data_IF_859262599662
#
_entry.id   IF_859262599662
#
_cell.length_a   1.000
_cell.length_b   1.000
_cell.length_c   1.000
_cell.angle_alpha   90.00
_cell.angle_beta   90.00
_cell.angle_gamma   90.00
#
_symmetry.space_group_name_H-M   'P 1'
#
loop_
_entity.id
_entity.type
_entity.pdbx_description
1 polymer ?
#
# COMPACT_ATOMS: atom_id res chain seq x y z
N UNK A 1 57.14 2.36 -23.78
CA UNK A 1 55.61 2.00 -24.24
C UNK A 1 55.19 1.58 -22.73
N UNK A 2 53.42 2.37 -22.71
CA UNK A 2 53.18 2.27 -21.28
C UNK A 2 51.97 1.21 -21.36
N UNK A 3 51.98 -0.01 -20.57
CA UNK A 3 51.39 -0.67 -19.55
C UNK A 3 51.06 -0.24 -18.49
N UNK A 4 49.90 0.36 -18.17
CA UNK A 4 49.02 0.72 -16.75
C UNK A 4 48.15 -0.24 -16.69
N UNK A 5 48.13 -1.41 -16.46
CA UNK A 5 47.02 -2.44 -16.18
C UNK A 5 46.09 -2.07 -14.83
N UNK A 6 45.56 -0.67 -14.60
CA UNK A 6 44.07 -0.29 -13.47
C UNK A 6 43.61 -1.33 -13.77
N UNK A 7 43.35 -2.81 -12.99
CA UNK A 7 42.42 -3.37 -12.92
C UNK A 7 41.29 -3.16 -12.27
N UNK A 8 40.57 -1.60 -12.14
CA UNK A 8 39.77 -1.27 -11.79
C UNK A 8 38.97 -0.58 -13.26
N UNK A 9 38.79 -0.78 -14.39
CA UNK A 9 38.25 -0.14 -15.65
C UNK A 9 37.31 -1.30 -15.92
N UNK A 10 36.00 -0.89 -16.93
CA UNK A 10 34.51 -1.57 -17.14
C UNK A 10 34.25 -0.86 -18.23
N UNK A 11 33.93 -1.05 -19.58
CA UNK A 11 33.82 -0.27 -20.36
C UNK A 11 32.40 -0.13 -19.95
N UNK A 12 31.91 1.55 -20.26
CA UNK A 12 30.81 1.74 -20.61
C UNK A 12 29.24 1.09 -21.42
N UNK A 13 28.13 0.66 -21.22
CA UNK A 13 27.39 -0.21 -21.92
C UNK A 13 26.43 0.51 -22.70
N UNK A 14 26.88 1.96 -22.86
CA UNK A 14 25.91 3.11 -23.83
C UNK A 14 27.08 3.28 -24.45
N UNK A 15 28.27 3.57 -24.19
CA UNK A 15 29.00 4.37 -25.38
C UNK A 15 30.57 3.81 -25.45
N UNK A 16 30.72 2.77 -24.79
CA UNK A 16 32.11 1.59 -25.01
C UNK A 16 33.15 2.42 -24.46
N UNK A 17 33.20 3.45 -23.96
CA UNK A 17 34.04 4.47 -23.17
C UNK A 17 34.94 3.41 -21.99
N UNK A 18 36.14 3.25 -21.82
CA UNK A 18 36.79 2.53 -20.55
C UNK A 18 36.42 3.75 -19.29
N UNK A 19 35.41 2.75 -17.84
CA UNK A 19 35.52 3.88 -16.75
C UNK A 19 36.01 3.37 -15.72
N UNK A 20 36.10 3.92 -14.88
CA UNK A 20 36.30 3.04 -12.95
C UNK A 20 34.71 2.30 -12.81
N UNK A 21 35.45 1.19 -12.47
CA UNK A 21 34.45 0.16 -11.97
C UNK A 21 33.40 0.88 -10.91
N UNK A 22 33.69 1.84 -10.29
CA UNK A 22 32.64 2.67 -9.14
C UNK A 22 31.94 3.72 -9.68
N UNK A 23 32.34 3.38 -10.84
CA UNK A 23 31.28 5.18 -11.29
C UNK A 23 30.14 4.72 -11.92
N UNK A 24 29.31 5.01 -11.11
CA UNK A 24 27.31 5.15 -11.69
C UNK A 24 26.81 5.92 -12.73
N UNK A 25 27.52 6.79 -13.41
CA UNK A 25 27.33 7.49 -14.32
C UNK A 25 28.51 7.87 -15.59
N UNK A 26 28.01 7.43 -16.23
CA UNK A 26 29.31 8.00 -17.73
C UNK A 26 29.60 9.21 -17.64
N UNK A 27 31.07 9.97 -17.71
CA UNK A 27 31.25 11.30 -17.74
C UNK A 27 30.95 11.66 -19.36
N UNK A 28 31.33 10.63 -20.08
CA UNK A 28 31.10 11.11 -21.51
C UNK A 28 29.87 10.88 -22.15
N UNK A 29 28.98 10.21 -21.47
CA UNK A 29 27.45 10.18 -22.74
C UNK A 29 26.42 10.07 -21.51
N UNK A 30 26.67 10.40 -20.14
CA UNK A 30 25.65 10.43 -19.30
C UNK A 30 24.73 9.33 -18.81
N UNK A 31 25.21 8.38 -19.48
CA UNK A 31 24.80 7.00 -19.13
C UNK A 31 24.67 6.02 -17.83
N UNK A 32 23.38 5.81 -16.67
CA UNK A 32 23.81 5.56 -16.41
C UNK A 32 24.55 3.50 -16.01
N UNK A 33 25.59 3.64 -15.52
CA UNK A 33 26.01 1.93 -15.61
C UNK A 33 25.98 1.53 -14.46
N UNK A 34 24.93 1.20 -13.59
CA UNK A 34 24.43 0.82 -12.28
C UNK A 34 24.41 -0.94 -12.84
N UNK A 35 25.06 -1.93 -11.96
CA UNK A 35 24.30 -3.22 -11.81
C UNK A 35 23.02 -3.21 -11.74
N UNK A 36 22.85 -3.94 -12.34
CA UNK A 36 20.95 -4.51 -12.00
C UNK A 36 21.06 -5.04 -10.70
N UNK A 37 19.56 -4.97 -9.33
CA UNK A 37 19.30 -5.15 -8.62
C UNK A 37 19.52 -6.74 -8.24
N UNK A 38 19.00 -7.42 -8.84
CA UNK A 38 19.06 -8.84 -8.93
C UNK A 38 20.38 -9.71 -9.14
N UNK A 39 21.56 -8.53 -9.28
CA UNK A 39 23.13 -9.02 -8.99
C UNK A 39 23.98 -8.81 -8.11
N UNK A 40 22.69 -8.38 -6.78
CA UNK A 40 23.47 -7.30 -5.84
C UNK A 40 23.67 -9.05 -4.84
N UNK A 41 24.90 -9.21 -4.31
CA UNK A 41 24.62 -10.78 -3.61
C UNK A 41 23.58 -10.86 -2.10
N UNK A 42 23.16 -9.71 -1.95
CA UNK A 42 21.58 -9.40 -0.76
C UNK A 42 20.64 -10.28 -1.39
N UNK A 43 20.74 -9.52 -2.76
CA UNK A 43 19.15 -9.91 -3.37
C UNK A 43 19.13 -11.54 -3.50
N UNK A 44 20.29 -12.11 -3.56
CA UNK A 44 20.69 -14.11 -3.85
C UNK A 44 20.37 -13.96 -3.00
N UNK A 45 20.83 -13.58 -1.51
CA UNK A 45 20.48 -14.55 0.03
C UNK A 45 19.18 -14.47 -0.19
N UNK A 46 18.13 -13.00 -0.15
CA UNK A 46 16.98 -13.48 -0.18
C UNK A 46 15.99 -14.65 -0.87
N UNK A 47 16.84 -14.54 -2.05
CA UNK A 47 15.81 -15.51 -3.04
C UNK A 47 15.95 -16.82 -2.52
N UNK A 48 17.52 -17.26 -2.26
CA UNK A 48 17.65 -18.28 -1.44
C UNK A 48 16.19 -19.10 -0.56
N UNK A 49 16.50 -17.69 0.86
CA UNK A 49 15.64 -18.16 1.59
C UNK A 49 14.23 -17.88 1.57
N UNK A 50 13.53 -17.45 0.13
CA UNK A 50 12.31 -17.38 -0.12
C UNK A 50 12.15 -18.98 -0.96
N UNK A 51 13.31 -19.30 -2.27
CA UNK A 51 12.83 -20.75 -2.69
C UNK A 51 13.07 -22.40 -1.38
N UNK A 52 13.72 -21.87 0.16
CA UNK A 52 13.85 -22.97 0.58
C UNK A 52 12.76 -22.78 1.94
N UNK A 53 12.12 -21.60 1.74
CA UNK A 53 10.87 -21.83 2.80
C UNK A 53 9.35 -22.07 2.12
N UNK A 54 9.47 -21.98 1.30
CA UNK A 54 8.27 -23.23 0.47
C UNK A 54 8.28 -24.16 0.26
N UNK A 55 9.27 -25.48 0.83
CA UNK A 55 9.60 -26.59 0.75
C UNK A 55 8.64 -27.40 1.98
N UNK A 56 8.42 -26.29 3.02
CA UNK A 56 7.78 -26.70 4.43
C UNK A 56 6.66 -27.03 4.40
N UNK A 57 5.80 -27.17 3.89
CA UNK A 57 4.14 -27.21 3.33
C UNK A 57 3.67 -28.45 3.17
N UNK A 58 4.34 -29.52 2.77
CA UNK A 58 3.39 -30.59 2.22
C UNK A 58 3.21 -32.01 2.91
N UNK A 59 2.61 -31.75 3.45
CA UNK A 59 2.18 -33.06 4.52
C UNK A 59 0.86 -32.53 5.70
N UNK A 60 -0.11 -32.76 5.51
CA UNK A 60 -1.27 -32.78 6.23
C UNK A 60 -2.74 -32.93 5.22
N UNK A 61 -2.90 -34.39 5.06
CA UNK A 61 -4.42 -34.47 4.28
C UNK A 61 -5.34 -34.50 5.84
N UNK A 62 -6.78 -34.65 5.05
CA UNK A 62 -7.68 -35.10 5.73
C UNK A 62 -9.30 -34.78 5.26
N UNK A 63 -9.99 -34.79 4.26
CA UNK A 63 -11.14 -35.56 3.55
C UNK A 63 -12.71 -34.63 4.34
N UNK A 64 -13.26 -34.43 3.37
CA UNK A 64 -14.54 -34.68 3.25
C UNK A 64 -15.91 -33.98 2.22
N UNK A 65 -16.13 -35.00 1.33
CA UNK A 65 -17.10 -34.72 0.59
C UNK A 65 -18.37 -33.47 0.82
N UNK A 66 -18.58 -33.02 -0.10
CA UNK A 66 -19.74 -32.77 -1.42
C UNK A 66 -20.96 -33.03 -0.95
N UNK A 67 -21.33 -31.99 -1.44
CA UNK A 67 -23.01 -32.39 -1.91
C UNK A 67 -23.69 -31.36 -2.34
N UNK A 68 -24.21 -31.18 -3.51
CA UNK A 68 -24.86 -30.17 -4.88
C UNK A 68 -26.16 -30.14 -4.47
N UNK A 69 -26.51 -29.58 -6.10
CA UNK A 69 -27.95 -29.48 -6.41
C UNK A 69 -28.99 -28.73 -5.46
N UNK A 70 -30.15 -27.88 -6.18
CA UNK A 70 -29.90 -27.42 -7.42
C UNK A 70 -31.08 -26.94 -7.76
N UNK A 71 -31.56 -25.93 -8.61
CA UNK A 71 -32.41 -25.32 -9.14
C UNK A 71 -33.79 -24.96 -8.89
N UNK A 72 -33.78 -23.55 -8.50
CA UNK A 72 -35.65 -23.08 -8.37
C UNK A 72 -35.47 -22.08 -10.07
N UNK A 73 -36.80 -22.34 -10.62
CA UNK A 73 -37.24 -22.32 -11.34
C UNK A 73 -37.17 -20.33 -11.51
N UNK A 74 -37.20 -19.79 -12.83
CA UNK A 74 -37.99 -18.54 -12.93
C UNK A 74 -39.59 -18.65 -12.97
N UNK A 75 -40.27 -17.75 -12.58
CA UNK A 75 -41.41 -16.95 -12.27
C UNK A 75 -41.55 -15.67 -12.84
N UNK A 76 -42.09 -15.18 -13.79
CA UNK A 76 -42.11 -13.61 -14.43
C UNK A 76 -43.31 -13.50 -14.13
N UNK A 77 -43.75 -12.55 -13.29
CA UNK A 77 -45.18 -11.23 -13.08
C UNK A 77 -44.41 -10.04 -12.76
N UNK A 78 -44.18 -9.11 -13.26
CA UNK A 78 -45.41 -8.05 -13.42
C UNK A 78 -44.72 -6.73 -12.12
N UNK A 79 -44.99 -5.53 -12.08
CA UNK A 79 -45.00 -4.26 -11.94
C UNK A 79 -45.40 -4.48 -10.53
N UNK A 80 -44.75 -3.51 -9.82
CA UNK A 80 -44.99 -2.22 -9.12
C UNK A 80 -43.44 -1.62 -8.81
N UNK A 81 -43.43 -0.22 -8.76
CA UNK A 81 -42.92 0.92 -8.06
C UNK A 81 -42.83 0.79 -7.01
N UNK A 82 -41.48 0.50 -6.34
CA UNK A 82 -40.93 0.82 -4.90
C UNK A 82 -39.75 1.71 -4.98
N UNK A 83 -40.09 2.75 -5.21
CA UNK A 83 -38.76 4.06 -4.67
C UNK A 83 -38.29 3.19 -3.39
N UNK A 84 -37.01 2.46 -3.16
CA UNK A 84 -36.78 2.47 -1.93
C UNK A 84 -36.02 3.72 -1.18
N UNK A 85 -36.80 4.61 -0.62
CA UNK A 85 -36.04 4.85 0.18
C UNK A 85 -34.91 4.29 1.26
N UNK A 86 -33.67 4.61 1.12
CA UNK A 86 -32.74 4.43 1.35
C UNK A 86 -32.82 5.24 3.10
N UNK A 87 -33.05 4.15 3.69
CA UNK A 87 -33.19 4.54 5.58
C UNK A 87 -31.64 4.96 6.04
N UNK A 88 -31.15 6.11 5.24
CA UNK A 88 -29.94 6.44 5.63
C UNK A 88 -30.03 6.34 7.28
N UNK A 89 -29.07 5.40 7.36
CA UNK A 89 -28.50 4.79 9.00
C UNK A 89 -27.26 5.99 9.24
N UNK A 90 -27.60 7.09 9.96
CA UNK A 90 -26.51 8.00 10.38
C UNK A 90 -25.65 7.54 11.04
N UNK A 91 -24.20 7.03 10.34
CA UNK A 91 -22.96 7.07 10.60
C UNK A 91 -22.67 7.99 11.71
N UNK A 92 -22.29 7.98 12.89
CA UNK A 92 -21.24 9.01 13.97
C UNK A 92 -20.13 8.34 13.54
N UNK A 93 -19.32 9.48 13.37
CA UNK A 93 -18.04 9.38 13.25
C UNK A 93 -17.53 10.16 14.31
N UNK A 94 -15.95 9.44 15.30
CA UNK A 94 -15.65 10.20 16.26
C UNK A 94 -14.30 10.89 15.59
N UNK A 95 -13.65 12.10 15.51
CA UNK A 95 -12.45 12.82 15.00
C UNK A 95 -11.46 12.26 15.47
N UNK A 96 -10.34 11.91 15.03
CA UNK A 96 -8.64 11.79 15.21
C UNK A 96 -7.95 12.44 14.56
N UNK A 97 -7.01 13.13 14.90
CA UNK A 97 -5.83 13.40 14.35
C UNK A 97 -4.72 12.58 14.12
N UNK A 98 -4.48 12.01 12.78
CA UNK A 98 -3.41 11.11 12.63
C UNK A 98 -1.89 10.99 13.30
N UNK A 99 -1.80 11.97 13.65
CA UNK A 99 -0.96 11.91 14.84
C UNK A 99 -1.25 11.31 16.29
N UNK A 100 -2.49 11.85 16.42
CA UNK A 100 -2.98 11.08 17.75
C UNK A 100 -2.86 9.36 17.80
N UNK A 101 -3.55 8.90 16.35
CA UNK A 101 -3.64 7.86 16.57
C UNK A 101 -2.50 7.08 16.41
N UNK A 102 -1.45 7.61 15.57
CA UNK A 102 0.27 7.51 15.76
C UNK A 102 0.74 7.05 16.89
N UNK A 103 0.65 8.20 17.86
CA UNK A 103 1.15 8.08 19.05
C UNK A 103 0.37 7.46 20.37
N UNK A 104 -0.72 6.90 20.33
CA UNK A 104 -1.67 5.85 20.73
C UNK A 104 -0.92 4.68 20.21
N UNK A 105 -1.07 4.45 18.87
CA UNK A 105 -0.24 3.23 18.16
C UNK A 105 1.42 2.69 18.83
N UNK A 106 1.74 4.09 19.26
CA UNK A 106 3.88 3.80 19.60
C UNK A 106 3.59 3.70 21.21
N UNK A 107 2.99 4.14 22.04
CA UNK A 107 2.52 3.94 23.21
C UNK A 107 1.94 2.42 23.48
N UNK A 108 0.95 2.13 23.18
CA UNK A 108 0.84 0.71 22.80
C UNK A 108 -0.28 0.02 21.98
N UNK A 109 0.21 -0.65 21.09
CA UNK A 109 -0.70 -0.73 19.58
C UNK A 109 -1.61 -2.08 19.92
N UNK A 110 -1.56 -2.69 21.11
CA UNK A 110 -2.47 -3.52 21.60
C UNK A 110 -4.04 -2.02 22.30
N UNK A 111 -3.73 -1.69 23.13
CA UNK A 111 -4.51 -0.40 23.34
C UNK A 111 -5.41 0.05 22.34
N UNK A 112 -4.19 0.64 21.33
CA UNK A 112 -5.10 1.51 19.78
C UNK A 112 -5.81 0.59 18.99
N UNK A 113 -5.42 -0.71 18.66
CA UNK A 113 -6.24 -1.80 17.99
C UNK A 113 -7.52 -2.11 18.84
N UNK A 114 -7.59 -1.92 19.83
CA UNK A 114 -8.73 -2.10 20.96
C UNK A 114 -9.59 -0.63 20.87
N UNK A 115 -8.93 0.51 20.80
CA UNK A 115 -9.64 1.88 20.64
C UNK A 115 -10.02 2.02 19.19
N UNK A 116 -9.18 1.59 17.97
CA UNK A 116 -10.26 1.93 16.82
C UNK A 116 -10.37 1.00 16.18
N UNK A 117 -10.32 0.08 15.97
CA UNK A 117 -10.80 -1.24 15.34
C UNK A 117 -12.03 -1.30 15.16
N UNK A 118 -12.69 -1.15 13.77
CA UNK A 118 -14.03 -1.66 13.92
C UNK A 118 -14.48 -0.42 13.84
N UNK A 119 -14.15 0.61 14.21
CA UNK A 119 -15.01 1.61 14.24
C UNK A 119 -15.02 3.23 13.17
N UNK A 120 -16.09 3.66 13.07
CA UNK A 120 -16.44 4.67 11.80
C UNK A 120 -15.78 6.22 12.54
N UNK A 121 -14.78 6.71 12.05
CA UNK A 121 -14.12 7.85 12.49
C UNK A 121 -13.51 8.64 11.21
N UNK A 122 -13.57 9.72 11.50
CA UNK A 122 -13.06 10.73 10.62
C UNK A 122 -11.84 11.07 11.60
N UNK A 123 -10.70 11.39 10.41
CA UNK A 123 -9.58 11.36 10.41
C UNK A 123 -8.74 12.37 9.85
N UNK A 124 -7.85 13.62 10.04
CA UNK A 124 -7.37 14.20 9.70
C UNK A 124 -6.19 13.91 9.66
N UNK A 125 -4.91 14.57 8.32
CA UNK A 125 -3.64 14.44 8.37
C UNK A 125 -2.63 14.81 7.13
N UNK A 126 -1.80 14.41 6.74
CA UNK A 126 -1.20 14.76 5.50
C UNK A 126 -1.27 13.51 4.31
N UNK A 127 -2.09 14.27 3.43
CA UNK A 127 -1.58 13.47 2.55
C UNK A 127 -0.50 13.12 2.04
N UNK A 128 -0.01 11.61 1.59
CA UNK A 128 1.61 11.28 1.51
C UNK A 128 1.49 10.34 0.19
N UNK A 129 0.62 9.39 0.49
CA UNK A 129 1.14 8.72 -1.37
C UNK A 129 -0.30 8.68 -1.80
N UNK A 130 -0.65 8.95 -3.15
CA UNK A 130 -1.67 8.17 -3.98
C UNK A 130 -1.00 7.37 -4.79
N UNK A 131 -1.62 6.19 -4.87
CA UNK A 131 -1.59 4.92 -5.56
C UNK A 131 -1.90 5.32 -7.08
N UNK A 132 -0.78 4.96 -8.29
CA UNK A 132 -1.41 5.07 -9.10
C UNK A 132 -2.39 4.59 -9.82
N UNK A 133 -2.66 2.80 -9.70
CA UNK A 133 -4.10 2.49 -9.52
C UNK A 133 -5.02 3.14 -9.56
N UNK A 134 -5.06 3.90 -8.44
CA UNK A 134 -6.08 4.51 -7.00
C UNK A 134 -7.09 3.89 -6.67
N UNK A 135 -6.22 2.77 -5.84
CA UNK A 135 -6.36 1.81 -5.43
C UNK A 135 -6.65 2.39 -3.78
N UNK A 136 -5.86 3.10 -3.01
CA UNK A 136 -5.59 3.70 -1.65
C UNK A 136 -4.75 5.19 -2.10
N UNK A 137 -4.92 6.10 -0.73
CA UNK A 137 -3.94 6.71 -0.26
C UNK A 137 -3.59 6.29 0.94
N UNK A 138 -2.21 7.38 1.32
CA UNK A 138 -1.82 7.09 2.50
C UNK A 138 -2.01 8.59 3.00
N UNK A 139 -2.44 8.43 4.23
CA UNK A 139 -2.41 10.09 5.18
C UNK A 139 -1.49 9.69 6.50
N UNK A 140 -0.41 10.66 6.51
CA UNK A 140 0.67 10.22 7.64
C UNK A 140 0.63 11.57 8.61
N UNK A 141 1.26 11.89 10.26
CA UNK A 141 0.83 12.80 10.40
C UNK A 141 1.30 14.34 10.17
N UNK A 142 1.03 14.98 10.52
CA UNK A 142 1.22 16.29 9.78
C UNK A 142 2.22 17.09 10.32
N UNK A 143 3.00 16.57 12.06
CA UNK A 143 3.97 17.11 12.33
C UNK A 143 5.36 16.63 12.57
N UNK A 144 5.42 15.62 11.29
CA UNK A 144 6.70 14.79 11.12
C UNK A 144 6.68 14.61 9.06
N UNK A 145 7.19 15.79 8.26
CA UNK A 145 7.04 15.47 6.61
C UNK A 145 7.80 14.31 6.44
N UNK A 146 8.64 13.76 7.18
CA UNK A 146 9.32 12.47 7.08
C UNK A 146 8.56 11.40 7.65
N UNK A 147 7.24 11.61 7.93
CA UNK A 147 6.55 10.41 8.14
C UNK A 147 6.57 9.32 7.04
N UNK A 148 6.54 8.15 7.22
CA UNK A 148 6.10 7.35 5.85
C UNK A 148 5.74 6.16 6.35
N UNK A 149 4.62 6.04 7.64
CA UNK A 149 3.43 5.44 7.97
C UNK A 149 2.87 6.14 8.67
N UNK A 150 1.85 5.91 8.48
CA UNK A 150 0.29 6.61 8.83
C UNK A 150 -1.39 5.39 8.75
N UNK A 151 -1.77 6.48 8.37
CA UNK A 151 -3.01 5.46 7.85
C UNK A 151 -3.20 5.17 6.28
N UNK A 152 -3.42 3.59 5.97
CA UNK A 152 -3.54 3.35 4.65
C UNK A 152 -4.99 3.55 4.08
N UNK A 153 -5.62 4.17 3.43
CA UNK A 153 -7.21 4.45 2.92
C UNK A 153 -7.83 3.96 2.09
N UNK A 154 -8.28 2.48 1.63
CA UNK A 154 -8.62 1.91 0.34
C UNK A 154 -10.18 3.23 -0.15
N UNK A 155 -9.67 3.43 -1.58
CA UNK A 155 -10.47 3.78 -2.63
C UNK A 155 -11.59 3.00 -2.71
N UNK A 156 -13.13 2.88 -2.73
CA UNK A 156 -13.88 1.94 -2.79
C UNK A 156 -14.79 2.80 -4.19
N UNK A 157 -15.15 3.44 -4.67
CA UNK A 157 -15.86 4.24 -5.12
C UNK A 157 -15.05 5.28 -6.20
N UNK A 158 -15.49 5.28 -7.63
CA UNK A 158 -15.08 6.34 -8.58
C UNK A 158 -15.31 7.39 -8.41
N UNK A 159 -16.18 7.88 -7.31
CA UNK A 159 -16.38 9.28 -6.70
C UNK A 159 -14.78 9.52 -5.89
N UNK A 160 -14.90 8.84 -4.73
CA UNK A 160 -13.79 8.75 -4.52
C UNK A 160 -12.46 9.05 -4.79
N UNK A 161 -11.88 7.92 -5.97
CA UNK A 161 -10.92 8.25 -6.65
C UNK A 161 -10.99 9.40 -7.68
N UNK A 162 -12.43 9.95 -8.29
CA UNK A 162 -12.16 11.02 -9.02
C UNK A 162 -11.55 12.12 -8.07
N UNK A 163 -11.84 12.72 -6.52
CA UNK A 163 -12.03 12.88 -5.53
C UNK A 163 -10.53 13.15 -5.67
N UNK A 164 -9.71 12.18 -5.47
CA UNK A 164 -8.49 11.74 -5.11
C UNK A 164 -7.70 12.52 -6.46
N UNK A 165 -7.64 12.50 -7.51
CA UNK A 165 -7.19 12.85 -8.82
C UNK A 165 -6.92 14.38 -8.43
N UNK A 166 -7.88 15.35 -7.75
CA UNK A 166 -7.29 17.02 -7.82
C UNK A 166 -6.77 17.09 -7.11
N UNK A 167 -6.56 15.82 -6.29
CA UNK A 167 -5.56 16.72 -4.71
C UNK A 167 -4.14 16.35 -4.72
N UNK A 168 -3.40 17.02 -4.26
CA UNK A 168 -1.63 16.76 -3.84
C UNK A 168 -1.27 16.46 -2.84
N UNK A 169 -0.41 15.47 -2.77
CA UNK A 169 0.79 15.19 -2.01
C UNK A 169 0.99 16.21 -1.44
N UNK A 170 0.95 16.73 0.24
CA UNK A 170 1.30 17.52 0.95
C UNK A 170 0.18 18.34 1.31
N UNK A 171 -1.01 18.10 1.02
CA UNK A 171 -2.36 18.61 1.23
C UNK A 171 -2.34 18.18 2.48
N UNK A 172 -2.98 18.90 3.72
CA UNK A 172 -3.95 18.38 4.20
C UNK A 172 -5.21 17.67 4.21
N UNK A 173 -5.70 16.42 4.69
CA UNK A 173 -6.96 15.99 4.14
C UNK A 173 -7.88 15.71 5.59
N UNK A 174 -9.05 15.22 5.03
CA UNK A 174 -9.94 15.05 5.93
C UNK A 174 -11.07 13.76 5.53
N UNK A 175 -11.04 12.49 6.06
CA UNK A 175 -11.49 11.05 5.45
C UNK A 175 -12.03 10.69 6.75
N UNK A 176 -13.17 10.27 5.95
CA UNK A 176 -14.37 9.50 6.99
C UNK A 176 -14.48 8.30 6.92
N UNK A 177 -14.21 6.84 7.29
CA UNK A 177 -14.13 5.60 6.96
C UNK A 177 -14.28 4.87 8.01
N UNK A 178 -14.14 3.49 8.23
CA UNK A 178 -14.12 2.52 8.76
C UNK A 178 -12.50 1.94 8.69
N UNK A 179 -12.32 2.11 10.33
CA UNK A 179 -10.61 1.42 10.81
C UNK A 179 -10.77 -0.29 10.40
N UNK A 180 -10.62 -0.71 9.70
CA UNK A 180 -10.42 -2.45 9.24
C UNK A 180 -9.66 -2.77 9.89
N UNK A 181 -8.36 -2.21 10.45
CA UNK A 181 -7.63 -2.94 11.02
C UNK A 181 -5.83 -1.93 11.62
N UNK A 182 -5.27 -2.75 12.42
CA UNK A 182 -4.23 -1.65 13.30
C UNK A 182 -3.13 -2.38 13.68
N UNK A 183 -2.18 -2.30 13.37
CA UNK A 183 -0.94 -3.11 13.03
C UNK A 183 0.16 -2.23 13.39
N UNK A 184 1.49 -2.52 14.65
CA UNK A 184 2.74 -2.33 14.77
C UNK A 184 3.57 -2.08 13.55
N UNK A 185 3.58 -2.81 12.65
CA UNK A 185 4.43 -2.51 11.89
C UNK A 185 4.18 -1.55 10.48
N UNK A 186 3.05 -1.59 9.87
CA UNK A 186 2.17 -0.79 9.05
C UNK A 186 0.96 0.36 9.23
N UNK A 187 1.14 0.58 10.81
CA UNK A 187 -0.12 1.81 11.10
C UNK A 187 -1.56 1.41 11.35
N UNK A 188 -2.34 1.91 10.31
CA UNK A 188 -3.73 1.99 10.73
C UNK A 188 -4.40 1.74 8.67
N UNK A 189 -5.39 0.72 8.93
CA UNK A 189 -6.17 0.71 7.59
C UNK A 189 -7.63 0.94 7.39
N UNK A 190 -7.83 1.99 6.95
CA UNK A 190 -9.49 2.79 6.64
C UNK A 190 -10.05 2.41 5.25
N UNK A 191 -10.98 2.19 5.01
CA UNK A 191 -11.98 2.04 4.31
C UNK A 191 -12.82 3.01 4.14
N UNK A 192 -12.42 3.85 3.06
CA UNK A 192 -12.65 5.50 2.70
C UNK A 192 -14.61 5.58 2.28
N UNK A 193 -15.63 5.81 3.21
CA UNK A 193 -16.58 6.17 2.75
C UNK A 193 -16.81 7.81 2.64
N UNK A 194 -15.96 8.21 2.74
CA UNK A 194 -16.13 9.64 2.39
C UNK A 194 -14.16 10.66 2.54
N UNK A 195 -14.41 11.55 1.47
CA UNK A 195 -13.35 12.23 1.22
C UNK A 195 -13.35 13.53 1.14
N UNK A 196 -12.74 14.24 2.16
CA UNK A 196 -12.68 16.21 1.64
C UNK A 196 -11.29 16.68 1.13
#
# INVERSE_FOLDING_TARGET
MADNQNANLKPCKHCGQMMAKSAKVCPNCGGKNKPPIYKRPWFIVIAVIFVLGVIGSIGGGGNSSNSGSSSTTTKTETANTTTQETKEEVIEYTHYDVSEMMDDLNGNAMKAQNKYKGQYIEITGRLNTIDSDGKYISVTRSDDEWAILGVHCTIKTDEQRNKVMDMTIGDTVTIRGKCTDCGEVLGFYLDIEEIE
#
